data_IF_142408748330
#
_entry.id   IF_142408748330
#
_cell.length_a   1.000
_cell.length_b   1.000
_cell.length_c   1.000
_cell.angle_alpha   90.00
_cell.angle_beta   90.00
_cell.angle_gamma   90.00
#
_symmetry.space_group_name_H-M   'P 1'
#
loop_
_entity.id
_entity.type
_entity.pdbx_description
1 polymer ?
#
# COMPACT_ATOMS: atom_id res chain seq x y z
N UNK A 1 -39.64 7.90 76.56
CA UNK A 1 -38.78 8.87 75.85
C UNK A 1 -37.81 8.64 74.94
N UNK A 2 -38.18 8.67 73.66
CA UNK A 2 -38.15 9.65 72.55
C UNK A 2 -37.09 9.99 71.91
N UNK A 3 -36.40 9.62 70.99
CA UNK A 3 -35.64 9.54 70.35
C UNK A 3 -35.13 8.90 68.89
N UNK A 4 -35.59 8.73 67.87
CA UNK A 4 -35.44 9.35 66.30
C UNK A 4 -33.98 9.12 65.53
N UNK A 5 -34.13 8.55 64.53
CA UNK A 5 -33.73 8.42 63.35
C UNK A 5 -32.42 9.10 63.12
N UNK A 6 -31.36 8.71 62.14
CA UNK A 6 -30.73 8.93 60.89
C UNK A 6 -30.30 7.89 60.75
N UNK A 7 -31.04 7.62 58.98
CA UNK A 7 -30.01 6.43 58.25
C UNK A 7 -29.26 7.35 57.29
N UNK A 8 -27.89 6.90 57.44
CA UNK A 8 -27.07 7.69 56.30
C UNK A 8 -27.15 6.64 55.09
N UNK A 9 -28.22 7.40 53.97
CA UNK A 9 -27.32 7.10 52.66
C UNK A 9 -26.46 7.23 51.65
N UNK A 10 -25.54 5.91 52.10
CA UNK A 10 -23.87 6.11 50.85
C UNK A 10 -24.77 6.16 49.56
N UNK A 11 -25.10 7.26 48.89
CA UNK A 11 -25.37 6.96 47.53
C UNK A 11 -24.06 6.87 46.68
N UNK A 12 -23.65 5.83 46.39
CA UNK A 12 -22.65 5.52 45.50
C UNK A 12 -23.07 5.58 44.14
N UNK A 13 -22.41 7.45 43.45
CA UNK A 13 -22.26 7.75 41.94
C UNK A 13 -21.88 6.13 41.14
N UNK A 14 -21.78 5.40 40.53
CA UNK A 14 -21.91 4.98 39.53
C UNK A 14 -21.56 5.63 38.24
N UNK A 15 -20.24 6.22 38.13
CA UNK A 15 -19.81 7.01 36.91
C UNK A 15 -19.73 5.74 36.01
N UNK A 16 -20.71 5.46 35.26
CA UNK A 16 -20.81 4.72 34.00
C UNK A 16 -19.37 5.37 33.04
N UNK A 17 -18.48 4.99 32.86
CA UNK A 17 -17.70 5.02 31.94
C UNK A 17 -18.35 4.23 30.69
N UNK A 18 -19.35 4.92 29.81
CA UNK A 18 -19.69 4.44 28.45
C UNK A 18 -17.80 3.88 27.80
N UNK A 19 -17.64 2.95 27.54
CA UNK A 19 -16.66 2.91 26.84
C UNK A 19 -16.95 3.44 24.96
N UNK A 20 -16.93 4.59 24.49
CA UNK A 20 -17.43 5.01 23.57
C UNK A 20 -17.19 3.84 22.22
N UNK A 21 -18.09 3.03 21.36
CA UNK A 21 -17.73 2.22 20.65
C UNK A 21 -16.79 2.86 20.09
N UNK A 22 -16.20 2.25 19.10
CA UNK A 22 -15.15 3.15 18.35
C UNK A 22 -16.26 2.72 16.78
N UNK A 23 -16.02 4.22 16.57
CA UNK A 23 -17.05 5.01 14.96
C UNK A 23 -17.00 3.60 14.18
N UNK A 24 -17.55 3.18 13.56
CA UNK A 24 -18.19 1.71 12.39
C UNK A 24 -17.09 2.35 11.48
N UNK A 25 -16.11 1.58 10.60
CA UNK A 25 -15.50 2.46 9.78
C UNK A 25 -16.66 2.72 8.36
N UNK A 26 -16.11 3.67 7.82
CA UNK A 26 -16.87 3.91 6.19
C UNK A 26 -16.68 2.89 5.24
N UNK A 27 -15.31 2.03 5.48
CA UNK A 27 -14.97 1.38 4.69
C UNK A 27 -14.90 -0.30 5.20
N UNK A 28 -14.46 -0.85 4.27
CA UNK A 28 -14.34 -2.40 4.39
C UNK A 28 -13.14 -2.86 3.92
N UNK A 29 -11.89 -4.09 3.39
CA UNK A 29 -11.18 -4.63 2.93
C UNK A 29 -12.51 -5.76 2.07
N UNK A 30 -11.86 -5.47 0.48
CA UNK A 30 -12.55 -6.40 -0.43
C UNK A 30 -11.29 -7.57 -0.45
N UNK A 31 -11.80 -8.84 0.34
CA UNK A 31 -10.93 -9.72 0.47
C UNK A 31 -11.58 -11.04 -1.20
N UNK A 32 -12.49 -10.90 -1.79
CA UNK A 32 -12.27 -11.39 -3.06
C UNK A 32 -11.56 -10.94 -4.00
N UNK A 33 -10.54 -9.91 -4.18
CA UNK A 33 -10.01 -8.64 -4.68
C UNK A 33 -8.22 -9.35 -4.20
N UNK A 34 -8.19 -10.01 -3.09
CA UNK A 34 -7.10 -9.87 -2.06
C UNK A 34 -6.57 -8.80 -2.12
N UNK A 35 -5.59 -8.57 -0.80
CA UNK A 35 -4.57 -7.58 -0.67
C UNK A 35 -3.27 -8.23 -1.74
N UNK A 36 -2.47 -7.44 -2.12
CA UNK A 36 -1.47 -7.42 -3.35
C UNK A 36 0.04 -6.86 -2.68
N UNK A 37 0.77 -7.60 -3.41
CA UNK A 37 2.14 -7.08 -2.89
C UNK A 37 2.97 -6.98 -4.36
N UNK A 38 3.35 -5.44 -5.16
CA UNK A 38 3.98 -5.98 -6.40
C UNK A 38 5.28 -6.01 -6.08
N UNK A 39 5.84 -7.50 -6.59
CA UNK A 39 7.10 -7.96 -6.50
C UNK A 39 7.98 -7.45 -7.93
N UNK A 40 8.64 -6.51 -7.65
CA UNK A 40 9.53 -6.08 -9.23
C UNK A 40 10.27 -7.03 -9.25
N UNK A 41 10.76 -7.75 -10.42
CA UNK A 41 11.71 -8.74 -10.46
C UNK A 41 13.40 -8.15 -10.96
N UNK A 42 14.01 -8.31 -10.14
CA UNK A 42 15.09 -7.84 -10.50
C UNK A 42 16.00 -9.02 -12.17
N UNK A 43 16.13 -8.13 -12.75
CA UNK A 43 16.46 -8.42 -14.76
C UNK A 43 18.14 -8.99 -14.30
N UNK A 44 19.18 -8.68 -13.36
CA UNK A 44 20.52 -9.19 -12.90
C UNK A 44 20.20 -9.88 -12.03
N UNK A 45 19.68 -10.40 -11.35
CA UNK A 45 19.71 -11.77 -10.93
C UNK A 45 19.34 -12.95 -11.58
N UNK A 46 18.92 -12.88 -13.03
CA UNK A 46 18.79 -13.95 -13.77
C UNK A 46 20.28 -14.37 -13.87
N UNK A 47 21.73 -13.75 -13.55
CA UNK A 47 22.70 -14.57 -14.01
C UNK A 47 23.55 -14.67 -13.06
N UNK A 48 23.07 -14.83 -11.36
CA UNK A 48 23.62 -15.39 -10.33
C UNK A 48 23.07 -16.85 -10.17
N UNK A 49 23.84 -17.99 -9.34
CA UNK A 49 23.01 -18.67 -9.01
C UNK A 49 22.34 -18.72 -7.81
N UNK A 50 21.24 -17.84 -7.73
CA UNK A 50 20.36 -17.45 -6.55
C UNK A 50 19.24 -18.68 -6.65
N UNK A 51 19.37 -19.49 -5.78
CA UNK A 51 18.16 -20.68 -5.68
C UNK A 51 16.54 -20.13 -5.64
N UNK A 52 15.84 -19.90 -6.53
CA UNK A 52 14.35 -19.16 -6.48
C UNK A 52 13.77 -19.79 -6.87
N UNK A 53 12.22 -19.54 -6.80
CA UNK A 53 10.88 -20.30 -6.98
C UNK A 53 10.19 -19.63 -7.84
N UNK A 54 9.11 -20.25 -8.50
CA UNK A 54 8.03 -19.37 -9.44
C UNK A 54 6.85 -19.86 -8.58
N UNK A 55 5.76 -19.08 -8.23
CA UNK A 55 4.65 -19.27 -7.65
C UNK A 55 3.80 -19.49 -8.54
N UNK A 56 2.56 -20.36 -8.12
CA UNK A 56 1.40 -20.71 -9.65
C UNK A 56 1.25 -19.54 -9.95
N UNK A 57 0.51 -19.25 -10.70
CA UNK A 57 -0.35 -18.34 -11.37
C UNK A 57 -1.74 -18.07 -10.88
N UNK A 58 -2.25 -16.99 -10.48
CA UNK A 58 -3.52 -17.10 -9.95
C UNK A 58 -4.80 -17.04 -10.82
N UNK A 59 -4.83 -16.55 -12.12
CA UNK A 59 -5.77 -16.39 -13.13
C UNK A 59 -5.75 -18.06 -14.11
N UNK A 60 -6.60 -18.65 -13.63
CA UNK A 60 -6.61 -19.92 -14.20
C UNK A 60 -7.05 -19.49 -16.00
N UNK A 61 -7.99 -18.71 -16.68
CA UNK A 61 -8.33 -18.15 -17.02
C UNK A 61 -6.95 -17.27 -18.47
N UNK A 62 -6.21 -16.90 -17.73
CA UNK A 62 -5.30 -16.24 -18.69
C UNK A 62 -3.92 -17.14 -18.50
N UNK A 63 -3.58 -17.50 -19.95
CA UNK A 63 -2.07 -18.39 -19.81
C UNK A 63 -1.37 -17.95 -19.11
N UNK A 64 -0.22 -18.96 -18.64
CA UNK A 64 1.22 -18.55 -18.22
C UNK A 64 1.89 -17.72 -18.19
N UNK A 65 2.01 -17.88 -19.84
CA UNK A 65 3.37 -17.39 -20.56
C UNK A 65 2.59 -15.74 -20.81
N UNK A 66 1.50 -15.12 -20.71
CA UNK A 66 1.07 -14.14 -21.07
C UNK A 66 0.27 -13.30 -19.43
N UNK A 67 0.83 -11.75 -19.47
CA UNK A 67 0.33 -11.05 -18.79
C UNK A 67 -0.88 -10.58 -18.36
N UNK A 68 -1.24 -10.65 -17.12
CA UNK A 68 -2.78 -10.45 -16.69
C UNK A 68 -3.02 -8.82 -16.93
N UNK A 69 -2.07 -8.16 -16.92
CA UNK A 69 -2.17 -6.66 -17.02
C UNK A 69 -0.83 -6.02 -17.84
N UNK A 70 -1.44 -5.59 -19.56
CA UNK A 70 -0.37 -4.92 -20.38
C UNK A 70 -0.62 -3.71 -21.18
N UNK A 71 -1.47 -2.88 -20.32
CA UNK A 71 -1.68 -1.67 -21.07
C UNK A 71 -1.20 -0.09 -19.66
N UNK A 72 -0.39 -0.90 -19.30
CA UNK A 72 0.06 0.30 -18.49
C UNK A 72 1.58 0.80 -19.00
N UNK A 73 2.02 2.43 -19.91
CA UNK A 73 2.29 3.03 -20.29
C UNK A 73 3.80 3.08 -19.01
N UNK A 74 5.25 2.81 -19.54
CA UNK A 74 6.11 3.04 -18.17
C UNK A 74 6.26 4.20 -17.82
N UNK A 75 6.88 5.41 -18.71
CA UNK A 75 7.10 6.36 -18.48
C UNK A 75 5.81 7.26 -17.68
N UNK A 76 4.27 6.50 -18.01
CA UNK A 76 3.11 6.98 -17.24
C UNK A 76 2.85 6.81 -16.10
N UNK A 77 3.50 5.72 -15.40
CA UNK A 77 3.08 5.54 -14.54
C UNK A 77 3.93 6.03 -13.28
N UNK A 78 5.56 6.17 -13.86
CA UNK A 78 6.86 6.78 -13.60
C UNK A 78 5.86 8.20 -12.90
N UNK A 79 5.22 8.63 -14.41
CA UNK A 79 4.55 10.17 -13.70
C UNK A 79 3.62 10.13 -12.64
N UNK A 80 2.79 9.30 -12.19
CA UNK A 80 2.25 9.34 -11.35
C UNK A 80 3.15 8.48 -9.47
N UNK A 81 4.10 8.95 -9.55
CA UNK A 81 5.00 8.84 -8.61
C UNK A 81 5.34 7.46 -7.98
N UNK A 82 5.39 5.98 -8.61
CA UNK A 82 5.08 5.18 -8.54
C UNK A 82 6.91 4.80 -8.42
N UNK A 83 7.77 4.30 -7.30
CA UNK A 83 9.07 4.14 -6.99
C UNK A 83 9.63 3.16 -7.85
N UNK A 84 9.72 3.23 -9.51
CA UNK A 84 9.69 1.71 -10.05
C UNK A 84 11.24 2.65 -10.47
N UNK A 85 12.41 2.25 -11.14
CA UNK A 85 13.65 2.44 -11.29
C UNK A 85 13.74 3.11 -13.02
N UNK A 86 14.38 4.16 -12.84
CA UNK A 86 15.09 5.23 -13.48
C UNK A 86 15.36 4.30 -15.19
N UNK A 87 14.63 4.16 -16.22
CA UNK A 87 15.07 3.63 -17.39
C UNK A 87 14.97 4.55 -18.42
N UNK A 88 16.32 4.11 -19.17
CA UNK A 88 16.63 5.43 -21.02
C UNK A 88 15.27 4.33 -21.76
N UNK A 89 14.62 5.65 -22.26
CA UNK A 89 13.89 4.79 -23.35
C UNK A 89 12.27 4.44 -23.02
N UNK A 90 11.97 5.27 -21.46
CA UNK A 90 10.73 4.95 -20.80
C UNK A 90 9.68 5.33 -21.45
N UNK A 91 9.43 5.90 -22.55
CA UNK A 91 7.83 6.25 -23.40
C UNK A 91 8.48 4.86 -24.42
N UNK A 92 8.83 3.82 -24.54
CA UNK A 92 9.06 2.91 -25.01
C UNK A 92 8.67 1.37 -24.61
N UNK A 93 8.25 1.73 -23.44
CA UNK A 93 8.49 0.58 -22.12
C UNK A 93 7.35 0.61 -21.78
N UNK A 94 6.90 -0.79 -21.49
CA UNK A 94 5.27 -0.70 -20.35
C UNK A 94 5.46 -1.52 -19.26
N UNK A 95 5.34 -1.31 -18.34
CA UNK A 95 5.14 -2.35 -17.11
C UNK A 95 4.26 -3.06 -17.23
N UNK A 96 4.36 -4.83 -17.38
CA UNK A 96 3.20 -5.65 -17.32
C UNK A 96 3.21 -6.63 -15.93
N UNK A 97 2.09 -6.89 -15.93
CA UNK A 97 1.71 -7.74 -14.53
C UNK A 97 1.72 -8.60 -14.43
N UNK A 98 1.42 -9.83 -13.81
CA UNK A 98 0.83 -11.08 -13.48
C UNK A 98 0.55 -11.45 -12.28
N UNK A 99 -0.80 -12.08 -11.80
CA UNK A 99 -0.85 -12.38 -10.64
C UNK A 99 -0.44 -13.79 -10.07
N UNK A 100 -0.07 -13.78 -9.02
CA UNK A 100 0.13 -15.45 -8.51
C UNK A 100 -0.53 -15.70 -7.25
N UNK A 101 -0.06 -16.37 -6.45
CA UNK A 101 -0.14 -16.95 -5.22
C UNK A 101 0.65 -16.67 -4.37
N UNK A 102 0.96 -16.37 -3.34
CA UNK A 102 1.51 -15.84 -2.19
C UNK A 102 2.61 -16.80 -1.90
N UNK A 103 4.41 -16.57 -2.25
CA UNK A 103 4.80 -17.70 -1.77
C UNK A 103 4.91 -18.38 -0.71
N UNK A 104 5.16 -19.97 -0.85
CA UNK A 104 4.50 -20.63 0.69
C UNK A 104 5.79 -20.30 1.46
N UNK A 105 6.91 -19.92 1.29
CA UNK A 105 7.68 -19.77 2.12
C UNK A 105 8.38 -18.95 2.77
N UNK A 106 7.76 -17.46 2.38
CA UNK A 106 7.64 -16.32 2.93
C UNK A 106 6.37 -16.06 3.74
N UNK A 107 6.76 -15.15 4.95
CA UNK A 107 5.65 -14.76 5.49
C UNK A 107 5.01 -13.49 5.36
N UNK A 108 3.65 -13.06 4.63
CA UNK A 108 3.37 -12.37 4.51
C UNK A 108 2.85 -11.42 5.99
N UNK A 109 2.74 -11.51 7.03
CA UNK A 109 2.45 -10.46 7.55
C UNK A 109 3.80 -9.53 8.13
N UNK A 110 4.85 -10.36 7.94
CA UNK A 110 6.28 -9.46 8.05
C UNK A 110 5.79 -8.41 7.09
N UNK A 111 5.84 -8.79 5.20
CA UNK A 111 5.40 -7.89 4.25
C UNK A 111 4.74 -6.90 4.45
N UNK A 112 3.36 -7.48 4.70
CA UNK A 112 2.42 -6.19 4.85
C UNK A 112 2.34 -5.05 5.88
N UNK A 113 2.78 -5.61 7.27
CA UNK A 113 2.91 -5.00 8.23
C UNK A 113 4.14 -3.89 8.48
N UNK A 114 5.28 -4.20 7.44
CA UNK A 114 6.26 -2.98 7.37
C UNK A 114 5.82 -1.93 6.49
N UNK A 115 4.66 -2.59 5.14
CA UNK A 115 4.04 -1.79 4.70
C UNK A 115 3.04 -0.65 5.84
N UNK A 116 2.32 -1.05 5.85
CA UNK A 116 1.06 -0.77 6.73
C UNK A 116 1.56 0.40 8.25
N UNK A 117 2.63 0.09 9.05
CA UNK A 117 3.48 0.53 9.67
C UNK A 117 4.19 1.66 9.15
N UNK A 118 4.70 1.52 7.82
CA UNK A 118 5.66 3.20 6.96
C UNK A 118 4.58 3.69 7.02
N UNK A 119 3.30 3.51 6.64
CA UNK A 119 1.81 4.50 6.38
C UNK A 119 1.31 4.83 7.72
N UNK A 120 1.95 4.26 8.78
CA UNK A 120 0.87 4.29 10.53
C UNK A 120 -0.48 4.07 10.12
N UNK A 121 -0.54 3.29 9.43
CA UNK A 121 -2.43 2.64 8.90
C UNK A 121 -2.84 1.91 10.12
N UNK A 122 -1.86 1.55 11.27
CA UNK A 122 -2.63 0.85 12.52
C UNK A 122 -3.10 2.15 13.84
N UNK A 123 -2.50 3.47 13.61
CA UNK A 123 -3.22 4.75 14.16
C UNK A 123 -4.89 5.07 13.42
N UNK A 124 -4.92 5.17 12.33
CA UNK A 124 -6.73 4.98 12.17
C UNK A 124 -7.82 4.26 13.18
N UNK A 125 -8.72 4.85 13.33
CA UNK A 125 -9.56 4.31 14.27
C UNK A 125 -10.20 2.81 14.13
N UNK A 126 -10.06 2.38 12.75
CA UNK A 126 -10.38 1.18 11.96
C UNK A 126 -8.96 0.55 11.44
N UNK A 127 -7.90 1.41 11.66
CA UNK A 127 -6.69 0.62 10.64
C UNK A 127 -6.19 -0.94 10.75
N UNK A 128 -6.40 -1.03 12.04
CA UNK A 128 -6.36 -2.55 12.93
C UNK A 128 -7.13 -3.76 11.77
N UNK A 129 -8.18 -3.23 11.13
CA UNK A 129 -8.90 -4.06 10.47
C UNK A 129 -8.07 -4.32 8.84
N UNK A 130 -7.42 -3.59 8.73
CA UNK A 130 -6.07 -4.20 7.55
C UNK A 130 -5.54 -5.37 8.10
N UNK A 131 -5.05 -5.60 9.73
CA UNK A 131 -4.06 -6.52 9.57
C UNK A 131 -4.43 -7.90 10.07
N UNK A 132 -5.83 -8.00 10.15
CA UNK A 132 -6.58 -9.51 10.42
C UNK A 132 -6.71 -10.25 8.99
N UNK A 133 -6.64 -9.92 7.84
CA UNK A 133 -6.76 -10.44 6.36
C UNK A 133 -5.33 -10.89 6.44
N UNK A 134 -4.36 -10.22 6.33
CA UNK A 134 -2.91 -10.50 6.24
C UNK A 134 -2.12 -11.88 6.74
N UNK A 135 -3.04 -12.48 7.70
CA UNK A 135 -2.71 -13.87 8.55
C UNK A 135 -3.17 -15.02 7.58
N UNK A 136 -3.91 -14.79 6.93
CA UNK A 136 -4.27 -15.77 5.72
C UNK A 136 -3.94 -15.58 4.22
N UNK A 137 -2.65 -16.36 3.68
CA UNK A 137 -2.36 -16.09 2.61
C UNK A 137 -3.36 -16.11 1.53
N UNK A 138 -4.34 -16.80 1.79
CA UNK A 138 -5.58 -17.25 0.96
C UNK A 138 -6.31 -15.71 0.09
N UNK A 139 -5.79 -14.56 1.26
CA UNK A 139 -6.68 -13.22 1.06
C UNK A 139 -5.67 -12.32 0.16
N UNK A 140 -4.13 -12.99 -0.11
CA UNK A 140 -3.21 -12.48 -0.34
C UNK A 140 -2.84 -12.99 -1.93
N UNK A 141 -2.23 -12.06 -2.72
CA UNK A 141 -1.36 -12.60 -3.58
C UNK A 141 -0.47 -11.57 -4.11
N UNK A 142 0.63 -12.21 -5.35
CA UNK A 142 1.79 -11.32 -5.77
C UNK A 142 1.30 -11.14 -7.14
N UNK A 143 1.54 -9.47 -7.22
CA UNK A 143 1.70 -9.00 -8.45
C UNK A 143 2.91 -9.08 -8.77
N UNK A 144 3.16 -9.95 -10.09
CA UNK A 144 5.61 -10.03 -10.22
C UNK A 144 5.20 -8.58 -11.47
N UNK A 145 6.36 -8.06 -11.67
CA UNK A 145 5.89 -6.55 -12.39
C UNK A 145 7.30 -7.49 -13.24
N UNK A 146 6.96 -7.12 -14.59
CA UNK A 146 8.06 -7.14 -15.88
C UNK A 146 7.88 -5.79 -16.52
N UNK A 147 9.37 -5.38 -16.34
CA UNK A 147 9.16 -3.84 -17.33
C UNK A 147 9.81 -4.47 -18.80
N UNK A 148 9.54 -4.03 -19.66
CA UNK A 148 9.95 -4.72 -21.22
C UNK A 148 9.04 -3.99 -22.27
N UNK A 149 9.80 -3.99 -23.63
CA UNK A 149 9.47 -3.09 -25.14
C UNK A 149 7.69 -3.46 -25.14
N UNK A 150 7.74 -2.17 -25.03
CA UNK A 150 5.83 -1.83 -25.03
C UNK A 150 5.25 -2.57 -26.76
N UNK A 151 6.37 -3.28 -27.80
CA UNK A 151 5.74 -3.63 -29.06
C UNK A 151 6.08 -5.52 -28.23
N UNK A 152 6.37 -5.30 -27.19
CA UNK A 152 7.11 -7.14 -26.75
C UNK A 152 5.42 -8.05 -27.16
N UNK A 153 5.30 -9.23 -28.23
CA UNK A 153 4.77 -9.68 -27.93
C UNK A 153 4.64 -11.22 -27.01
N UNK A 154 3.67 -11.59 -26.57
CA UNK A 154 3.56 -12.52 -25.11
C UNK A 154 3.31 -14.21 -26.32
N UNK A 155 4.28 -15.18 -26.01
CA UNK A 155 3.63 -16.11 -26.57
C UNK A 155 4.64 -17.66 -26.19
N UNK A 156 4.58 -18.70 -26.51
CA UNK A 156 4.88 -19.93 -25.77
C UNK A 156 6.36 -19.78 -26.32
N UNK A 157 7.06 -19.28 -27.40
CA UNK A 157 8.04 -18.53 -27.38
C UNK A 157 8.93 -17.61 -26.69
N UNK A 158 8.16 -16.43 -26.51
CA UNK A 158 8.13 -15.81 -26.51
C UNK A 158 7.66 -15.28 -25.25
N UNK A 159 7.66 -16.17 -23.95
CA UNK A 159 7.10 -16.29 -22.59
C UNK A 159 7.41 -14.72 -21.71
N UNK A 160 5.94 -14.29 -20.56
CA UNK A 160 6.67 -13.83 -19.79
C UNK A 160 7.64 -14.42 -18.88
N UNK A 161 8.82 -13.91 -18.64
CA UNK A 161 9.85 -14.27 -17.87
C UNK A 161 8.63 -15.21 -16.81
N UNK A 162 9.89 -16.38 -15.92
CA UNK A 162 8.76 -16.48 -14.88
C UNK A 162 9.32 -15.77 -13.72
N UNK A 163 8.39 -15.62 -12.70
CA UNK A 163 9.14 -15.08 -11.41
C UNK A 163 10.49 -16.00 -10.72
N UNK A 164 11.25 -14.99 -10.25
CA UNK A 164 12.10 -15.87 -9.76
C UNK A 164 12.34 -15.19 -8.06
N UNK A 165 11.66 -16.03 -7.37
CA UNK A 165 11.54 -15.57 -6.32
C UNK A 165 12.60 -16.14 -4.88
N UNK A 166 13.68 -15.11 -4.46
CA UNK A 166 14.29 -16.07 -3.75
C UNK A 166 14.12 -17.04 -2.83
N UNK A 167 14.37 -17.63 -2.72
CA UNK A 167 14.08 -19.55 -1.25
C UNK A 167 15.64 -19.95 -0.47
N UNK A 168 16.81 -18.78 -0.36
CA UNK A 168 17.84 -19.11 0.12
C UNK A 168 18.50 -17.72 0.09
N UNK A 169 19.19 -17.68 1.73
CA UNK A 169 19.89 -16.42 2.26
C UNK A 169 21.04 -15.87 1.10
N UNK A 170 21.31 -14.73 0.60
CA UNK A 170 22.33 -14.55 0.22
C UNK A 170 23.19 -13.33 1.01
N UNK A 171 24.32 -13.06 0.15
CA UNK A 171 24.90 -11.54 0.73
C UNK A 171 25.11 -10.09 -0.24
N UNK A 172 25.04 -9.46 0.84
CA UNK A 172 25.29 -7.87 0.28
C UNK A 172 26.43 -7.13 0.91
N UNK A 173 27.71 -7.25 0.28
CA UNK A 173 28.70 -7.28 0.99
C UNK A 173 29.04 -7.93 2.53
N UNK A 174 28.60 -7.83 3.33
CA UNK A 174 29.21 -8.53 4.53
C UNK A 174 28.18 -8.92 5.42
N UNK A 175 27.03 -8.46 4.94
CA UNK A 175 25.26 -8.51 5.42
C UNK A 175 24.42 -9.68 4.96
N UNK A 176 24.71 -10.82 5.88
CA UNK A 176 23.37 -11.51 5.72
C UNK A 176 21.79 -11.16 5.09
N UNK A 177 20.98 -11.35 3.53
CA UNK A 177 20.29 -11.03 3.09
C UNK A 177 19.39 -12.20 3.00
N UNK A 178 18.11 -12.28 4.18
CA UNK A 178 17.36 -13.95 4.04
C UNK A 178 16.46 -13.48 3.12
N UNK A 179 15.45 -14.43 2.58
CA UNK A 179 14.87 -14.65 1.32
C UNK A 179 13.81 -13.85 1.49
N UNK A 180 13.25 -13.33 2.75
CA UNK A 180 12.05 -12.33 3.65
C UNK A 180 12.75 -10.84 2.92
N UNK A 181 14.16 -10.65 3.57
CA UNK A 181 14.56 -9.21 3.00
C UNK A 181 14.87 -8.71 1.76
N UNK A 182 14.80 -10.07 0.68
CA UNK A 182 15.28 -9.57 -0.76
C UNK A 182 14.07 -9.08 -1.17
N UNK A 183 13.24 -10.40 -0.71
CA UNK A 183 11.73 -10.36 -1.29
C UNK A 183 11.25 -8.40 -1.18
N UNK A 184 11.28 -8.58 0.38
CA UNK A 184 10.31 -7.15 0.61
C UNK A 184 11.44 -6.11 0.59
N UNK A 185 12.77 -5.85 -0.22
CA UNK A 185 13.49 -4.98 -1.02
C UNK A 185 12.91 -4.36 -2.30
N UNK A 186 12.16 -5.65 -3.03
CA UNK A 186 12.00 -5.71 -4.26
C UNK A 186 10.41 -5.45 -4.45
N UNK A 187 9.74 -4.36 -3.22
CA UNK A 187 8.86 -3.99 -3.41
C UNK A 187 8.06 -2.96 -3.99
N UNK A 188 8.24 -2.55 -4.81
CA UNK A 188 7.61 -0.68 -4.99
C UNK A 188 6.74 -0.56 -4.54
N UNK A 189 5.29 -1.20 -5.17
CA UNK A 189 4.25 -0.80 -4.46
C UNK A 189 3.23 -2.17 -3.84
N UNK A 190 2.26 -1.39 -3.32
CA UNK A 190 1.13 -2.56 -3.11
C UNK A 190 0.04 -2.06 -3.29
N UNK A 191 -1.05 -2.97 -2.99
CA UNK A 191 -2.68 -2.97 -3.34
C UNK A 191 -3.70 -3.19 -2.18
N UNK A 192 -4.02 -2.25 -2.00
CA UNK A 192 -5.67 -3.37 -0.93
C UNK A 192 -6.90 -2.30 -1.22
N UNK A 193 -7.25 -3.25 -1.57
CA UNK A 193 -8.96 -2.71 -2.12
C UNK A 193 -9.87 -3.04 -1.10
N UNK A 194 -10.88 -1.90 -1.20
CA UNK A 194 -11.90 -1.34 0.09
C UNK A 194 -13.33 -1.31 -0.54
N UNK A 195 -14.18 -2.09 -0.18
CA UNK A 195 -15.56 -1.63 0.19
C UNK A 195 -16.35 -0.44 0.85
N UNK A 196 -17.41 0.10 0.30
CA UNK A 196 -18.01 0.94 1.47
C UNK A 196 -18.43 -0.12 2.65
N UNK A 197 -18.49 -0.12 3.52
CA UNK A 197 -18.90 -0.78 5.35
C UNK A 197 -20.36 -0.96 4.99
N UNK A 198 -21.18 0.10 4.40
CA UNK A 198 -22.67 0.21 4.06
C UNK A 198 -22.97 0.53 2.94
N UNK A 199 -23.11 -0.45 1.66
CA UNK A 199 -23.06 0.27 0.48
C UNK A 199 -24.55 0.41 0.19
N UNK A 200 -25.13 -0.16 1.08
CA UNK A 200 -26.92 0.18 0.27
C UNK A 200 -27.47 -0.87 -0.25
N UNK A 201 -28.10 -0.64 -1.02
CA UNK A 201 -29.35 -1.34 -2.27
C UNK A 201 -29.25 -0.20 -3.13
N UNK A 202 -28.13 -0.60 -4.20
CA UNK A 202 -28.46 0.38 -5.40
C UNK A 202 -29.79 -0.50 -6.20
N UNK A 203 -30.01 1.16 -6.76
CA UNK A 203 -31.32 0.43 -7.82
C UNK A 203 -30.32 0.24 -9.26
N UNK A 204 -29.70 0.42 -9.99
CA UNK A 204 -28.40 1.07 -11.07
C UNK A 204 -27.22 -0.22 -10.83
N UNK A 205 -26.51 -0.29 -11.68
CA UNK A 205 -25.08 -0.62 -11.75
C UNK A 205 -24.29 0.85 -11.66
N UNK A 206 -25.07 2.07 -12.42
CA UNK A 206 -23.85 3.46 -12.19
C UNK A 206 -24.30 3.66 -10.51
N UNK A 207 -25.09 3.39 -10.00
CA UNK A 207 -25.28 3.69 -8.47
C UNK A 207 -24.57 2.97 -7.42
N UNK A 208 -24.04 1.59 -8.46
CA UNK A 208 -23.38 0.67 -7.67
C UNK A 208 -22.05 1.04 -7.78
N UNK A 209 -21.61 1.14 -8.69
CA UNK A 209 -20.05 1.91 -9.25
C UNK A 209 -19.59 3.13 -8.14
N UNK A 210 -20.75 3.81 -8.72
CA UNK A 210 -20.45 5.25 -7.66
C UNK A 210 -20.26 4.80 -6.16
N UNK A 211 -21.43 3.95 -5.71
CA UNK A 211 -21.65 3.60 -4.60
C UNK A 211 -19.76 2.78 -3.34
N UNK A 212 -19.62 2.19 -4.47
CA UNK A 212 -17.99 0.96 -4.53
C UNK A 212 -17.31 2.16 -4.27
N UNK A 213 -17.17 3.40 -5.28
CA UNK A 213 -16.05 4.49 -4.62
C UNK A 213 -15.87 4.89 -3.47
N UNK A 214 -16.92 5.04 -3.07
CA UNK A 214 -17.64 5.42 -1.00
C UNK A 214 -16.54 4.74 -0.14
N UNK A 215 -15.95 3.53 -0.67
CA UNK A 215 -15.11 2.63 0.48
C UNK A 215 -13.60 3.42 0.53
N UNK A 216 -13.10 4.19 -0.81
CA UNK A 216 -11.79 4.61 -1.11
C UNK A 216 -11.87 6.48 -0.29
N UNK A 217 -13.49 6.54 -0.73
CA UNK A 217 -13.35 8.35 -0.08
C UNK A 217 -13.24 8.19 1.70
N UNK A 218 -14.07 7.47 2.24
CA UNK A 218 -13.90 7.12 3.55
C UNK A 218 -12.76 6.69 4.10
N UNK A 219 -12.17 5.60 3.36
CA UNK A 219 -10.56 5.83 3.70
C UNK A 219 -9.75 6.60 3.82
N UNK A 220 -9.76 7.85 2.45
CA UNK A 220 -8.57 9.03 2.71
C UNK A 220 -9.55 9.85 3.97
N UNK A 221 -10.34 10.39 3.70
CA UNK A 221 -11.03 11.08 5.01
C UNK A 221 -10.22 10.56 6.72
N UNK A 222 -10.61 9.10 6.93
CA UNK A 222 -10.22 8.42 8.00
C UNK A 222 -8.24 8.84 8.69
N UNK A 223 -7.77 8.90 6.80
CA UNK A 223 -6.01 8.76 6.80
C UNK A 223 -6.12 10.40 7.25
N UNK A 224 -6.46 11.08 6.56
CA UNK A 224 -6.54 12.94 7.05
C UNK A 224 -6.84 13.02 8.51
N UNK A 225 -7.49 12.64 9.06
CA UNK A 225 -8.23 13.29 10.29
C UNK A 225 -7.13 12.61 11.47
N UNK A 226 -6.72 11.00 11.03
CA UNK A 226 -5.34 10.53 11.80
C UNK A 226 -3.87 11.57 11.62
N UNK A 227 -3.66 11.80 10.06
CA UNK A 227 -2.29 12.43 10.43
C UNK A 227 -2.76 13.66 10.45
N UNK A 228 -3.77 14.51 10.33
CA UNK A 228 -3.45 15.79 10.93
C UNK A 228 -3.39 15.61 12.57
N UNK A 229 -3.93 14.63 12.96
CA UNK A 229 -3.87 14.87 14.44
C UNK A 229 -2.22 14.32 15.22
N UNK A 230 -1.31 13.64 14.18
CA UNK A 230 -0.19 12.65 14.94
C UNK A 230 0.78 13.23 13.93
N UNK A 231 0.76 14.02 13.00
CA UNK A 231 1.93 14.25 12.12
C UNK A 231 2.52 15.29 11.49
N UNK A 232 3.21 16.31 11.33
CA UNK A 232 3.18 17.75 11.35
C UNK A 232 3.27 18.06 9.65
N UNK A 233 2.10 18.81 8.99
CA UNK A 233 1.51 19.35 7.97
C UNK A 233 2.93 20.20 7.17
N UNK A 234 2.80 20.05 5.90
CA UNK A 234 4.54 20.80 5.47
C UNK A 234 3.43 21.07 4.17
N UNK A 235 4.05 22.41 3.35
CA UNK A 235 3.47 22.70 2.65
C UNK A 235 3.39 21.78 0.69
N UNK A 236 2.62 21.83 -0.32
CA UNK A 236 2.77 20.69 -1.10
C UNK A 236 1.46 20.68 -2.07
N UNK A 237 1.40 20.79 -3.64
CA UNK A 237 0.53 20.28 -4.23
C UNK A 237 -0.43 18.92 -3.90
N UNK A 238 0.20 18.18 -3.21
CA UNK A 238 -0.22 16.97 -2.68
C UNK A 238 -0.76 17.34 -0.77
N UNK A 239 -1.34 16.66 -0.09
CA UNK A 239 -0.88 17.42 1.85
C UNK A 239 0.24 16.31 1.80
N UNK A 240 1.20 16.88 2.72
CA UNK A 240 2.66 16.63 2.75
C UNK A 240 2.63 16.19 4.63
N UNK A 241 2.55 15.43 4.75
CA UNK A 241 2.86 14.68 6.28
C UNK A 241 4.43 14.44 6.51
N UNK A 242 4.96 14.95 7.46
CA UNK A 242 6.47 14.48 7.86
C UNK A 242 6.63 13.96 9.63
N UNK A 243 7.39 13.07 9.40
CA UNK A 243 7.39 12.61 10.88
C UNK A 243 9.08 12.59 10.80
N UNK A 244 9.51 13.42 11.76
CA UNK A 244 11.29 13.60 11.85
C UNK A 244 11.74 12.16 12.60
N UNK A 245 12.50 11.74 12.20
CA UNK A 245 13.23 10.37 12.57
C UNK A 245 14.22 11.01 13.39
N UNK A 246 14.31 11.19 14.69
CA UNK A 246 15.31 11.26 15.74
C UNK A 246 16.65 10.25 15.83
N UNK A 247 17.93 11.16 16.17
CA UNK A 247 19.15 9.97 16.22
C UNK A 247 19.10 9.29 17.71
N UNK A 248 19.35 8.56 17.62
CA UNK A 248 19.73 7.18 18.45
C UNK A 248 20.53 7.51 20.10
N UNK A 249 21.44 8.34 19.88
CA UNK A 249 22.60 8.86 20.07
C UNK A 249 22.23 10.25 21.06
N UNK A 250 21.49 10.74 20.42
CA UNK A 250 21.00 12.62 20.08
C UNK A 250 19.65 12.59 19.77
N UNK A 251 18.66 13.03 20.69
CA UNK A 251 17.34 13.32 20.50
C UNK A 251 17.07 14.51 19.99
N UNK A 252 17.91 14.86 20.13
CA UNK A 252 18.16 16.92 19.68
C UNK A 252 18.32 16.64 17.90
N UNK A 253 18.91 16.02 17.43
CA UNK A 253 19.26 15.51 16.36
C UNK A 253 18.27 14.82 15.70
N UNK A 254 17.85 15.34 14.08
CA UNK A 254 17.75 14.45 12.96
C UNK A 254 18.87 13.86 12.06
N UNK A 255 18.01 12.16 12.49
CA UNK A 255 18.80 11.09 11.47
C UNK A 255 18.45 10.79 10.33
N UNK A 256 16.55 11.24 10.07
CA UNK A 256 15.96 10.99 9.18
C UNK A 256 14.96 11.64 8.97
N UNK A 257 13.67 11.51 8.15
CA UNK A 257 12.91 12.13 7.80
C UNK A 257 11.92 11.17 7.39
N UNK A 258 10.71 10.83 7.54
CA UNK A 258 9.33 10.18 7.22
C UNK A 258 8.59 11.32 6.20
N UNK A 259 8.49 10.90 4.86
CA UNK A 259 7.31 11.81 4.12
C UNK A 259 6.40 11.12 3.77
N UNK A 260 5.24 11.55 3.53
CA UNK A 260 4.10 10.84 3.30
C UNK A 260 3.09 11.73 2.28
N UNK A 261 2.71 11.48 1.41
CA UNK A 261 2.22 12.08 0.22
C UNK A 261 0.29 11.59 0.44
N UNK A 262 -0.57 12.66 0.72
CA UNK A 262 -1.37 12.30 0.44
C UNK A 262 -2.06 12.99 -0.72
N UNK A 263 -2.74 12.35 -1.91
CA UNK A 263 -3.75 12.51 -2.45
C UNK A 263 -4.79 13.79 -2.42
N UNK A 264 -4.95 15.41 -2.82
CA UNK A 264 -5.76 16.24 -2.07
C UNK A 264 -7.49 15.47 -2.08
N UNK A 265 -7.56 14.47 -3.14
CA UNK A 265 -8.78 14.13 -3.70
C UNK A 265 -8.41 12.56 -4.43
N UNK A 266 -9.38 11.55 -3.84
CA UNK A 266 -9.11 10.47 -4.78
C UNK A 266 -9.52 10.56 -5.88
N UNK A 267 -9.43 9.66 -6.91
CA UNK A 267 -9.88 9.62 -8.18
C UNK A 267 -11.15 8.65 -8.39
N UNK A 268 -12.23 8.91 -8.81
CA UNK A 268 -13.60 8.54 -9.10
C UNK A 268 -13.73 8.06 -10.31
N UNK A 269 -13.95 6.76 -11.36
CA UNK A 269 -14.06 6.66 -12.49
C UNK A 269 -15.23 6.88 -12.55
N UNK A 270 -15.99 7.63 -13.61
CA UNK A 270 -17.30 7.85 -13.65
C UNK A 270 -17.48 6.99 -15.37
N UNK A 271 -16.04 6.99 -15.90
CA UNK A 271 -16.25 5.73 -17.19
C UNK A 271 -15.49 4.23 -16.31
N UNK A 272 -16.58 4.42 -15.49
CA UNK A 272 -16.02 3.02 -14.74
C UNK A 272 -15.60 1.73 -15.75
N UNK A 273 -16.33 1.35 -16.80
CA UNK A 273 -16.42 -0.11 -17.67
C UNK A 273 -15.25 0.14 -18.61
N UNK A 274 -14.45 1.35 -18.48
CA UNK A 274 -13.36 1.19 -19.37
C UNK A 274 -12.07 0.82 -18.52
N UNK A 275 -12.21 0.75 -16.79
CA UNK A 275 -11.15 0.30 -16.22
C UNK A 275 -11.37 -0.78 -15.56
N UNK A 276 -11.10 -2.07 -16.58
CA UNK A 276 -11.63 -3.63 -16.26
C UNK A 276 -10.54 -3.63 -15.40
N UNK A 277 -10.74 -5.18 -14.62
CA UNK A 277 -9.69 -6.04 -13.72
C UNK A 277 -9.89 -7.12 -14.35
N UNK A 278 -8.28 -7.66 -14.18
CA UNK A 278 -8.17 -8.62 -14.99
C UNK A 278 -8.67 -9.96 -14.65
N UNK A 279 -9.53 -10.20 -13.19
CA UNK A 279 -9.75 -11.04 -12.62
C UNK A 279 -11.18 -11.78 -13.89
N UNK A 280 -11.62 -10.27 -13.34
CA UNK A 280 -13.36 -10.86 -14.89
C UNK A 280 -12.82 -9.35 -15.65
N UNK A 281 -12.83 -9.04 -16.87
CA UNK A 281 -12.36 -7.74 -17.65
C UNK A 281 -14.39 -7.48 -18.43
N UNK A 282 -15.41 -8.60 -18.11
CA UNK A 282 -16.16 -8.05 -18.50
C UNK A 282 -17.76 -8.08 -17.41
N UNK A 283 -17.25 -8.24 -15.98
CA UNK A 283 -17.83 -7.47 -14.69
C UNK A 283 -17.16 -6.97 -13.60
N UNK A 284 -15.81 -6.99 -13.40
CA UNK A 284 -15.22 -6.39 -12.52
C UNK A 284 -14.06 -5.04 -13.01
N UNK A 285 -14.62 -3.90 -12.35
CA UNK A 285 -14.49 -3.00 -12.85
C UNK A 285 -13.56 -1.37 -11.85
N UNK A 286 -12.54 -0.93 -11.86
CA UNK A 286 -11.92 -0.03 -10.98
C UNK A 286 -13.12 1.09 -10.81
N UNK A 287 -13.31 1.06 -9.57
CA UNK A 287 -14.72 2.36 -9.30
C UNK A 287 -13.80 4.11 -8.62
N UNK A 288 -12.74 3.26 -7.76
CA UNK A 288 -12.60 4.59 -6.99
C UNK A 288 -10.54 4.17 -7.00
N UNK A 289 -9.98 5.14 -7.10
CA UNK A 289 -8.53 5.34 -6.55
C UNK A 289 -8.01 5.88 -5.82
N UNK A 290 -6.88 6.24 -4.67
CA UNK A 290 -6.26 6.63 -3.73
C UNK A 290 -4.61 6.37 -4.09
N UNK A 291 -3.72 7.03 -4.50
CA UNK A 291 -2.03 6.72 -4.53
C UNK A 291 -1.59 7.37 -3.14
N UNK A 292 -1.17 6.38 -2.21
CA UNK A 292 -0.55 6.82 -0.69
C UNK A 292 0.96 6.66 -1.15
N UNK A 293 2.00 7.71 -1.04
CA UNK A 293 3.02 7.22 -1.16
C UNK A 293 4.20 8.06 0.12
N UNK A 294 4.86 6.85 0.45
CA UNK A 294 5.64 7.07 1.64
C UNK A 294 6.91 7.23 1.17
N UNK A 295 8.00 8.29 1.54
CA UNK A 295 9.82 7.85 1.64
C UNK A 295 10.06 8.41 2.73
N UNK A 296 10.78 7.75 3.09
CA UNK A 296 12.33 7.47 4.36
C UNK A 296 13.26 8.04 3.43
N UNK A 297 14.05 9.47 4.43
CA UNK A 297 15.20 10.08 3.87
C UNK A 297 16.04 9.95 5.28
N UNK A 298 16.86 9.38 4.66
CA UNK A 298 18.16 9.56 5.89
C UNK A 298 19.41 11.11 5.53
N UNK A 299 19.54 11.47 6.75
CA UNK A 299 20.09 12.63 6.83
C UNK A 299 21.60 12.13 6.47
N UNK A 300 22.19 13.28 5.55
CA UNK A 300 23.59 12.30 4.92
C UNK A 300 24.66 12.88 6.86
N UNK A 301 24.36 13.82 7.34
CA UNK A 301 24.90 13.80 8.57
C UNK A 301 23.46 14.29 9.52
N UNK A 302 23.96 14.27 11.11
CA UNK A 302 22.63 14.71 11.96
C UNK A 302 22.93 15.85 11.57
N UNK A 303 21.44 16.31 11.56
CA UNK A 303 20.90 18.07 11.54
C UNK A 303 19.91 18.49 12.82
N UNK A 304 20.74 19.69 13.19
CA UNK A 304 20.15 20.28 14.55
C UNK A 304 18.19 20.71 14.20
N UNK A 305 17.82 21.66 15.21
CA UNK A 305 17.07 22.55 14.78
C UNK A 305 16.97 22.90 13.73
N UNK A 306 15.42 23.12 12.68
CA UNK A 306 15.83 24.06 11.76
C UNK A 306 16.48 23.03 10.35
N UNK A 307 16.03 21.63 10.44
CA UNK A 307 16.51 20.84 9.51
C UNK A 307 15.87 21.64 8.39
N UNK A 308 16.33 21.47 6.78
CA UNK A 308 15.30 21.57 5.92
C UNK A 308 14.53 20.83 5.56
N UNK A 309 13.29 21.40 5.55
CA UNK A 309 11.71 20.46 5.14
C UNK A 309 11.21 19.91 3.73
N UNK A 310 10.81 19.41 3.21
CA UNK A 310 10.23 19.51 2.23
C UNK A 310 10.11 20.20 0.89
N UNK A 311 10.87 20.41 -0.28
CA UNK A 311 10.26 21.53 -0.73
C UNK A 311 11.49 22.42 -0.39
N UNK A 312 11.81 22.66 0.74
CA UNK A 312 12.62 24.25 1.33
C UNK A 312 14.14 23.61 0.06
N UNK A 313 14.56 25.46 -0.07
CA UNK A 313 16.31 25.20 -0.48
C UNK A 313 17.21 24.33 0.60
N UNK A 314 17.92 23.10 -0.14
CA UNK A 314 19.15 22.68 0.77
C UNK A 314 18.63 21.37 0.76
N UNK A 315 17.12 20.86 0.83
CA UNK A 315 16.79 19.73 1.35
C UNK A 315 17.08 18.32 0.52
N UNK A 316 17.60 18.22 -0.62
CA UNK A 316 17.96 17.16 -1.25
C UNK A 316 19.39 17.19 -1.07
N UNK A 317 20.34 18.57 -0.60
CA UNK A 317 21.75 17.99 -0.07
C UNK A 317 21.82 17.55 1.21
N UNK A 318 20.85 17.94 2.21
CA UNK A 318 21.06 17.57 3.65
C UNK A 318 20.54 16.22 3.34
N UNK A 319 19.17 15.45 2.97
CA UNK A 319 19.05 13.98 2.78
C UNK A 319 19.08 13.06 1.55
N UNK A 320 18.87 12.15 1.78
CA UNK A 320 18.75 11.47 0.34
C UNK A 320 18.11 10.23 0.84
N UNK A 321 17.02 9.60 -0.41
CA UNK A 321 15.84 8.88 0.35
C UNK A 321 16.58 7.55 0.00
N UNK A 322 16.31 6.74 1.33
CA UNK A 322 16.69 5.36 1.41
C UNK A 322 15.60 4.07 0.87
N UNK A 323 14.02 4.56 1.68
CA UNK A 323 13.21 3.73 1.19
C UNK A 323 11.93 4.69 0.47
N UNK A 324 11.55 3.72 -0.65
CA UNK A 324 9.95 4.37 -0.58
C UNK A 324 8.83 3.29 -1.29
N UNK A 325 8.02 3.72 -1.18
CA UNK A 325 6.34 2.78 -1.05
C UNK A 325 5.45 3.29 -1.83
N UNK A 326 4.37 2.80 -2.67
CA UNK A 326 3.59 3.30 -3.26
C UNK A 326 2.11 2.41 -2.36
N UNK A 327 1.48 3.26 -1.77
CA UNK A 327 -0.03 2.09 -1.39
C UNK A 327 -0.59 2.57 -2.64
N UNK A 328 -1.16 1.64 -2.96
CA UNK A 328 -2.84 1.79 -4.00
C UNK A 328 -3.47 1.53 -2.94
N UNK A 329 -4.56 2.13 -3.12
CA UNK A 329 -6.21 1.81 -1.90
C UNK A 329 -7.20 2.03 -2.75
N UNK A 330 -8.03 1.28 -3.48
CA UNK A 330 -8.82 1.11 -4.42
C UNK A 330 -9.52 0.45 -4.38
N UNK A 331 -10.93 0.74 -5.03
CA UNK A 331 -12.61 0.26 -5.38
C UNK A 331 -12.80 -0.53 -5.91
N UNK A 332 -13.19 -1.63 -5.91
CA UNK A 332 -13.97 -1.90 -7.28
C UNK A 332 -15.28 -2.53 -7.60
N UNK A 333 -16.20 -2.15 -8.51
CA UNK A 333 -17.68 -2.88 -8.56
C UNK A 333 -17.29 -4.13 -8.90
N UNK A 334 -18.09 -5.40 -8.57
CA UNK A 334 -18.13 -6.12 -9.08
C UNK A 334 -19.76 -6.42 -9.83
N UNK A 335 -19.92 -6.80 -11.07
CA UNK A 335 -21.23 -6.82 -11.58
C UNK A 335 -22.21 -8.39 -12.12
N UNK A 336 -21.30 -9.22 -11.36
CA UNK A 336 -21.43 -10.95 -11.07
C UNK A 336 -22.67 -11.25 -10.87
#
# INVERSE_FOLDING_TARGET
>A
MRATWTTVLCLVLAVGISAAQSPSPGWKVDLPVRLQLVYLQDETAAGGKVETTTPAPLLGHIPAHEPDIKNIVYKEICGLGFPLPARKGADKLKLYLKLYEFPKHLDPVLSFRRIFDAFHLWKMPNGRLLYDPIASRDNLSVKVAYIGSATRTFDRKNPLPPPAIPVASGRIGTLEVTPQDAFDGALPFSSVYVNPADPGTPKTDDERAARSAGGVLAFHQELLETYQKFLSRVSGDNHLFVQPLRCFDNIGQLCGLRVIEVPRKPIVLTNYRQAQMPQDPAKVFLTGLLLLKVTDYAARKPLGPGAPMPGAKGFDSAFKPVYSHLLEVASVVDLR
#
